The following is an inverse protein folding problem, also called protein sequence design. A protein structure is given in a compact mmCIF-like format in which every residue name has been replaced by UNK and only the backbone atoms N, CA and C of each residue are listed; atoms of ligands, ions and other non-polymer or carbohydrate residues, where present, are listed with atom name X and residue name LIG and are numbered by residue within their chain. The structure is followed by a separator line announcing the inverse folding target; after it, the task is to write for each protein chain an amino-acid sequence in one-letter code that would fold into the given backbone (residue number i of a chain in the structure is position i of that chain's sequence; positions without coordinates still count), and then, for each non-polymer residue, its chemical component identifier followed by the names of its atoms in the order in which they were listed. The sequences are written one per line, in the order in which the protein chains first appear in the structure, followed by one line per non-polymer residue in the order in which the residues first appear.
data_IF_198349138931
#
_entry.id   IF_198349138931
#
_cell.length_a   1.000
_cell.length_b   1.000
_cell.length_c   1.000
_cell.angle_alpha   90.00
_cell.angle_beta   90.00
_cell.angle_gamma   90.00
#
_symmetry.space_group_name_H-M   'P 1'
#
loop_
_entity.id
_entity.type
_entity.pdbx_description
1 polymer ?
#
# COMPACT_ATOMS: atom_id res chain seq x y z
N UNK A 1 -26.26 -25.88 16.73
CA UNK A 1 -25.19 -24.58 16.76
C UNK A 1 -23.96 -25.54 17.25
N UNK A 2 -23.37 -25.32 16.65
CA UNK A 2 -21.84 -25.60 17.43
C UNK A 2 -20.88 -24.73 18.24
N UNK A 3 -21.40 -24.79 19.76
CA UNK A 3 -20.48 -24.14 20.41
C UNK A 3 -18.84 -24.58 20.80
N UNK A 4 -18.57 -23.49 20.68
CA UNK A 4 -17.08 -23.30 20.87
C UNK A 4 -16.62 -22.23 21.93
N UNK A 5 -15.36 -23.22 22.76
CA UNK A 5 -14.65 -22.42 24.07
C UNK A 5 -14.07 -21.42 23.61
N UNK A 6 -13.60 -20.06 24.28
CA UNK A 6 -12.32 -18.98 24.28
C UNK A 6 -10.85 -19.80 23.63
N UNK A 7 -10.79 -20.82 24.21
CA UNK A 7 -9.55 -21.94 24.07
C UNK A 7 -9.45 -22.12 22.61
N UNK A 8 -10.42 -23.52 22.29
CA UNK A 8 -10.73 -23.26 21.17
C UNK A 8 -10.50 -22.62 19.63
N UNK A 9 -11.19 -21.44 20.10
CA UNK A 9 -11.37 -20.09 19.24
C UNK A 9 -9.96 -19.50 19.04
N UNK A 10 -8.97 -19.06 20.57
CA UNK A 10 -7.48 -18.97 20.26
C UNK A 10 -6.75 -19.38 19.97
N UNK A 11 -7.00 -20.84 20.00
CA UNK A 11 -6.10 -21.71 19.24
C UNK A 11 -6.21 -22.22 17.75
N UNK A 12 -7.42 -21.91 17.57
CA UNK A 12 -7.50 -21.71 15.56
C UNK A 12 -6.77 -20.45 14.92
N UNK A 13 -6.91 -19.21 15.90
CA UNK A 13 -6.18 -18.45 15.58
C UNK A 13 -4.94 -17.90 15.03
N UNK A 14 -4.28 -18.88 16.25
CA UNK A 14 -2.63 -18.93 16.47
C UNK A 14 -2.37 -20.18 15.31
N UNK A 15 -2.82 -20.97 15.18
CA UNK A 15 -2.62 -22.03 13.99
C UNK A 15 -3.12 -21.41 12.55
N UNK A 16 -4.16 -20.74 12.56
CA UNK A 16 -4.48 -19.83 11.20
C UNK A 16 -4.04 -19.46 10.71
N UNK A 17 -3.33 -18.19 11.64
CA UNK A 17 -2.62 -17.38 11.28
C UNK A 17 -1.23 -17.77 11.09
N UNK A 18 -0.88 -19.00 11.45
CA UNK A 18 0.74 -19.36 11.16
C UNK A 18 1.92 -19.16 12.04
N UNK A 19 1.18 -18.99 14.02
CA UNK A 19 2.14 -18.54 14.83
C UNK A 19 2.66 -19.89 15.66
N UNK A 20 2.26 -20.93 15.53
CA UNK A 20 2.93 -21.87 16.09
C UNK A 20 3.69 -23.32 15.31
N UNK A 21 3.15 -23.00 13.73
CA UNK A 21 4.26 -24.05 12.72
C UNK A 21 4.61 -22.93 11.65
N UNK A 22 5.84 -22.83 11.46
CA UNK A 22 6.34 -21.91 10.50
C UNK A 22 6.19 -22.64 9.23
N UNK A 23 5.43 -22.06 7.92
CA UNK A 23 4.96 -22.77 6.32
C UNK A 23 6.59 -23.07 6.31
N UNK A 24 6.89 -24.02 5.86
CA UNK A 24 7.80 -24.65 5.53
C UNK A 24 7.99 -24.57 3.29
N UNK A 25 7.81 -23.40 3.15
CA UNK A 25 8.03 -22.82 1.93
C UNK A 25 8.87 -22.08 1.69
N UNK A 26 9.72 -22.07 0.35
CA UNK A 26 10.05 -21.04 0.28
C UNK A 26 9.73 -19.74 -0.11
N UNK A 27 10.79 -18.54 -0.23
CA UNK A 27 10.48 -16.97 -0.03
C UNK A 27 9.02 -16.91 -0.69
N UNK A 28 9.19 -16.93 -2.06
CA UNK A 28 7.62 -16.48 -2.72
C UNK A 28 6.60 -17.28 -2.73
N UNK A 29 6.64 -18.78 -2.66
CA UNK A 29 5.18 -19.18 -1.87
C UNK A 29 4.95 -18.93 -0.57
N UNK A 30 6.07 -18.45 0.00
CA UNK A 30 5.31 -18.62 1.32
C UNK A 30 4.65 -17.33 1.57
N UNK A 31 4.97 -16.14 0.90
CA UNK A 31 4.44 -14.75 0.49
C UNK A 31 2.76 -14.75 0.11
N UNK A 32 2.95 -16.01 -1.08
CA UNK A 32 1.39 -16.01 -1.75
C UNK A 32 0.58 -16.76 -0.49
N UNK A 33 1.45 -17.79 0.01
CA UNK A 33 0.45 -18.45 1.16
C UNK A 33 -0.23 -17.88 2.43
N UNK A 34 0.85 -16.91 2.84
CA UNK A 34 0.19 -16.27 4.37
C UNK A 34 -0.62 -15.28 3.78
N UNK A 35 -0.13 -14.33 2.54
CA UNK A 35 -1.30 -13.57 2.09
C UNK A 35 -2.54 -13.94 1.57
N UNK A 36 -3.04 -15.26 1.46
CA UNK A 36 -4.33 -15.76 1.13
C UNK A 36 -4.78 -16.61 2.05
N UNK A 37 -3.97 -16.10 3.71
CA UNK A 37 -4.85 -16.13 4.77
C UNK A 37 -5.06 -15.20 5.47
N UNK A 38 -4.18 -14.43 5.46
CA UNK A 38 -4.57 -12.87 6.68
C UNK A 38 -5.04 -11.53 5.56
N UNK A 39 -4.92 -12.06 4.61
CA UNK A 39 -5.52 -11.03 3.00
C UNK A 39 -4.51 -9.41 3.08
N UNK A 40 -4.50 -8.87 3.83
CA UNK A 40 -3.96 -7.96 4.06
C UNK A 40 -3.24 -7.69 5.47
N UNK A 41 -1.87 -6.67 5.22
CA UNK A 41 -0.72 -6.71 6.08
C UNK A 41 -0.95 -5.13 5.87
N UNK A 42 -0.61 -4.36 7.45
CA UNK A 42 -0.60 -2.93 7.11
C UNK A 42 1.16 -2.70 6.97
N UNK A 43 1.08 -1.35 6.35
CA UNK A 43 1.92 -0.93 5.98
C UNK A 43 2.51 -0.02 7.28
N UNK A 44 3.51 0.29 7.93
CA UNK A 44 4.19 0.73 8.68
C UNK A 44 5.24 1.37 8.35
N UNK A 45 5.26 2.81 7.83
CA UNK A 45 6.86 3.17 7.49
C UNK A 45 8.41 2.87 8.67
N UNK A 46 8.11 2.76 9.67
CA UNK A 46 8.64 2.98 10.73
C UNK A 46 9.50 1.78 10.93
N UNK A 47 10.99 1.76 10.93
CA UNK A 47 11.60 0.88 10.74
C UNK A 47 12.91 1.17 11.45
N UNK A 48 12.24 0.69 13.24
CA UNK A 48 13.62 0.24 14.74
C UNK A 48 14.08 -1.24 14.36
N UNK A 49 13.54 -2.22 14.37
CA UNK A 49 14.24 -3.55 14.07
C UNK A 49 13.73 -3.80 12.78
N UNK A 50 12.79 -3.77 12.12
CA UNK A 50 11.87 -3.82 10.74
C UNK A 50 10.70 -3.16 10.81
N UNK A 51 10.38 -3.19 9.36
CA UNK A 51 9.24 -2.86 9.32
C UNK A 51 8.46 -3.80 9.26
N UNK A 52 6.80 -3.13 10.05
CA UNK A 52 5.41 -3.82 10.03
C UNK A 52 5.56 -5.14 9.04
N UNK A 53 5.34 -5.02 7.99
CA UNK A 53 4.68 -5.82 7.05
C UNK A 53 6.36 -6.70 6.73
N UNK A 54 7.38 -6.50 7.07
CA UNK A 54 8.89 -7.43 6.95
C UNK A 54 8.27 -8.42 8.19
N UNK A 55 8.12 -7.93 9.56
CA UNK A 55 7.82 -8.57 10.86
C UNK A 55 6.98 -9.69 10.66
N UNK A 56 5.87 -9.00 9.90
CA UNK A 56 4.31 -9.83 9.98
C UNK A 56 4.92 -11.07 9.02
N UNK A 57 5.68 -11.11 8.04
CA UNK A 57 6.20 -11.78 6.79
C UNK A 57 7.18 -13.10 7.64
N UNK A 58 8.03 -12.57 8.03
CA UNK A 58 9.30 -13.15 9.34
C UNK A 58 8.30 -13.81 10.17
N UNK A 59 7.47 -13.58 10.90
CA UNK A 59 6.42 -14.54 12.28
C UNK A 59 6.10 -15.46 12.05
N UNK A 60 5.74 -15.47 10.36
CA UNK A 60 5.32 -16.59 9.94
C UNK A 60 6.08 -17.73 8.94
N UNK A 61 7.48 -17.07 8.43
CA UNK A 61 7.79 -18.11 7.79
C UNK A 61 9.33 -17.22 7.91
N UNK A 62 10.13 -17.81 8.53
CA UNK A 62 11.89 -16.97 8.57
C UNK A 62 12.69 -17.21 7.48
N UNK A 63 12.30 -18.08 6.69
CA UNK A 63 12.50 -17.81 5.10
C UNK A 63 12.64 -16.78 4.40
N UNK A 64 11.79 -16.00 4.62
CA UNK A 64 10.84 -14.91 3.53
C UNK A 64 11.90 -13.83 4.07
N UNK A 65 12.61 -13.18 3.14
CA UNK A 65 13.24 -12.26 3.02
C UNK A 65 12.46 -10.91 2.52
N UNK A 66 13.37 -10.12 2.92
CA UNK A 66 13.15 -8.67 2.83
C UNK A 66 12.60 -8.31 1.17
N UNK A 67 13.57 -8.65 0.50
CA UNK A 67 14.18 -9.24 -1.18
C UNK A 67 12.87 -9.84 -1.32
N UNK A 68 12.20 -10.99 -1.17
CA UNK A 68 11.20 -11.42 -1.26
C UNK A 68 10.19 -10.75 -1.34
N UNK A 69 9.93 -10.02 -0.32
CA UNK A 69 8.40 -8.93 -0.57
C UNK A 69 8.42 -8.26 -1.66
N UNK A 70 9.57 -7.59 -1.56
CA UNK A 70 9.79 -6.61 -2.57
C UNK A 70 9.78 -6.22 -4.03
N UNK A 71 10.16 -7.81 -4.01
CA UNK A 71 10.44 -8.60 -5.51
C UNK A 71 8.57 -8.60 -5.80
N UNK A 72 7.96 -9.52 -4.69
CA UNK A 72 6.26 -9.68 -5.13
C UNK A 72 5.51 -8.58 -5.09
N UNK A 73 6.36 -7.36 -4.41
CA UNK A 73 5.22 -5.75 -4.66
C UNK A 73 5.77 -5.44 -5.49
N UNK A 74 7.31 -4.68 -6.52
CA UNK A 74 7.81 -4.12 -7.55
C UNK A 74 8.08 -4.84 -8.69
N UNK A 75 8.22 -6.08 -8.66
CA UNK A 75 9.01 -6.59 -9.49
C UNK A 75 8.09 -7.64 -10.50
N UNK A 76 7.44 -8.68 -9.34
CA UNK A 76 6.14 -9.73 -9.73
C UNK A 76 5.29 -8.93 -10.05
N UNK A 77 4.45 -7.45 -9.08
CA UNK A 77 3.47 -7.31 -9.20
C UNK A 77 2.31 -8.36 -8.34
N UNK A 78 2.93 -9.10 -7.93
CA UNK A 78 2.04 -10.25 -6.91
C UNK A 78 0.94 -9.59 -5.83
N UNK A 79 1.69 -8.43 -5.00
CA UNK A 79 1.33 -7.29 -4.13
C UNK A 79 1.00 -6.19 -4.52
N UNK A 80 0.33 -5.59 -4.05
CA UNK A 80 0.26 -4.23 -4.15
C UNK A 80 -0.16 -3.02 -2.50
N UNK A 81 0.84 -1.89 -3.03
CA UNK A 81 0.37 -0.85 -2.16
C UNK A 81 -0.72 -0.11 -2.31
N UNK A 82 -1.78 -0.58 -1.08
CA UNK A 82 -3.50 0.37 -1.20
C UNK A 82 -3.53 0.38 0.08
N UNK A 83 -5.07 0.73 0.20
CA UNK A 83 -6.22 1.50 1.84
C UNK A 83 -6.42 0.01 2.05
N UNK A 84 -6.74 -0.54 2.97
CA UNK A 84 -7.52 -1.05 3.96
C UNK A 84 -8.32 -0.23 4.85
N UNK A 85 -8.33 -0.40 6.07
CA UNK A 85 -8.52 0.22 7.08
C UNK A 85 -7.48 1.71 7.68
N UNK A 86 -6.16 0.89 7.09
CA UNK A 86 -5.06 1.68 6.89
C UNK A 86 -4.16 1.40 5.58
N UNK A 87 -3.38 2.32 5.63
CA UNK A 87 -2.40 1.85 4.24
C UNK A 87 -1.96 0.15 4.47
N UNK A 88 -1.63 -0.73 3.90
CA UNK A 88 -1.58 -1.82 3.40
C UNK A 88 -1.00 -2.83 2.15
N UNK A 89 -0.53 -3.04 2.52
CA UNK A 89 -0.07 -4.37 1.59
C UNK A 89 -1.33 -5.60 1.51
N UNK A 90 -1.76 -5.73 0.10
CA UNK A 90 -2.36 -7.35 -0.61
C UNK A 90 -2.12 -7.68 -1.32
N UNK A 91 -2.72 -8.66 -1.72
CA UNK A 91 -2.60 -9.37 -3.39
C UNK A 91 -3.04 -8.19 -4.65
N UNK A 92 -2.70 -7.85 -5.48
CA UNK A 92 -2.96 -7.61 -6.23
C UNK A 92 -4.21 -8.01 -7.20
N UNK A 93 -4.54 -9.42 -7.02
CA UNK A 93 -5.90 -9.77 -7.51
C UNK A 93 -7.12 -9.53 -6.34
N UNK A 94 -6.86 -9.15 -5.59
CA UNK A 94 -8.06 -8.46 -4.77
C UNK A 94 -8.33 -7.14 -5.15
N UNK A 95 -7.01 -6.18 -5.76
CA UNK A 95 -7.45 -5.26 -5.76
C UNK A 95 -8.91 -4.43 -6.41
N UNK A 96 -9.19 -5.05 -6.90
CA UNK A 96 -10.86 -4.58 -7.14
C UNK A 96 -12.30 -4.52 -6.32
N UNK A 97 -11.48 -5.51 -5.36
CA UNK A 97 -12.47 -5.87 -3.98
C UNK A 97 -12.69 -4.78 -3.14
N UNK A 98 -11.23 -3.82 -3.41
CA UNK A 98 -10.78 -2.74 -2.42
C UNK A 98 -11.71 -1.63 -3.38
N UNK A 99 -12.26 -1.59 -4.48
CA UNK A 99 -12.85 -0.65 -4.52
C UNK A 99 -13.98 0.30 -4.07
N UNK A 100 -14.28 0.23 -3.10
CA UNK A 100 -15.59 0.93 -1.93
C UNK A 100 -14.62 1.52 -1.32
N UNK A 101 -13.24 0.69 -0.09
CA UNK A 101 -12.46 1.29 -0.03
C UNK A 101 -11.83 3.08 -0.62
N UNK A 102 -11.41 2.56 -1.71
CA UNK A 102 -10.81 3.35 -2.44
C UNK A 102 -11.60 4.71 -2.77
N UNK A 103 -12.84 4.28 -3.12
CA UNK A 103 -13.43 5.95 -3.71
C UNK A 103 -13.89 6.53 -2.43
N UNK A 104 -14.41 5.85 -0.79
CA UNK A 104 -14.34 6.29 0.10
C UNK A 104 -12.57 7.16 0.75
N UNK A 105 -11.59 6.55 0.37
CA UNK A 105 -10.23 7.04 0.77
C UNK A 105 -10.24 8.90 -0.26
N UNK A 106 -10.35 8.78 -1.32
CA UNK A 106 -10.54 9.59 -2.37
C UNK A 106 -11.36 10.59 -2.25
N UNK A 107 -12.55 10.07 -1.67
CA UNK A 107 -13.70 11.18 -1.03
C UNK A 107 -13.38 11.86 0.17
N UNK A 108 -12.66 10.92 0.83
CA UNK A 108 -11.91 11.88 2.33
C UNK A 108 -10.79 12.64 2.20
N UNK A 109 -9.54 12.17 0.99
CA UNK A 109 -8.45 12.76 0.53
C UNK A 109 -9.35 13.99 0.15
N UNK A 110 -9.93 14.36 -1.03
CA UNK A 110 -10.51 15.69 -1.42
C UNK A 110 -11.21 16.11 -0.81
N UNK A 111 -11.94 16.48 0.82
CA UNK A 111 -12.52 17.04 1.78
C UNK A 111 -11.15 17.13 2.35
N UNK A 112 -9.79 16.68 2.79
CA UNK A 112 -8.88 17.06 3.35
C UNK A 112 -8.00 18.32 2.23
N UNK A 113 -7.90 18.03 1.02
CA UNK A 113 -7.15 18.83 0.05
C UNK A 113 -7.73 20.29 0.61
N UNK A 114 -9.48 20.88 0.03
CA UNK A 114 -10.43 21.94 0.03
C UNK A 114 -10.52 22.38 1.11
N UNK A 115 -10.07 21.92 2.53
CA UNK A 115 -10.27 22.29 3.90
C UNK A 115 -8.89 22.96 3.93
N UNK A 116 -7.68 22.12 3.13
CA UNK A 116 -6.25 23.23 3.40
C UNK A 116 -6.05 24.17 2.28
N UNK A 117 -7.08 24.45 1.42
CA UNK A 117 -6.91 25.19 0.30
C UNK A 117 -6.28 24.73 -0.93
N UNK A 118 -6.49 23.89 -0.57
CA UNK A 118 -5.54 22.91 -2.04
C UNK A 118 -6.48 22.17 -3.29
N UNK A 119 -7.37 23.13 -3.51
CA UNK A 119 -8.01 23.05 -4.86
C UNK A 119 -7.70 23.37 -6.04
N UNK A 120 -6.84 24.21 -6.46
CA UNK A 120 -5.66 24.24 -7.19
C UNK A 120 -4.81 22.78 -7.75
N UNK A 121 -4.34 22.41 -6.35
CA UNK A 121 -3.93 20.88 -6.74
C UNK A 121 -4.48 19.88 -7.09
N UNK A 122 -5.96 19.53 -7.30
CA UNK A 122 -7.08 19.45 -7.40
C UNK A 122 -7.96 19.62 -8.99
N UNK A 123 -7.56 20.35 -9.11
CA UNK A 123 -7.25 20.73 -10.89
C UNK A 123 -6.06 20.19 -11.22
N UNK A 124 -5.11 19.99 -10.94
CA UNK A 124 -4.40 20.14 -11.85
C UNK A 124 -3.74 18.31 -11.61
N UNK A 125 -5.19 17.00 -11.67
CA UNK A 125 -4.58 15.99 -11.02
C UNK A 125 -4.83 15.21 -12.07
N UNK A 126 -5.95 15.67 -13.38
CA UNK A 126 -5.52 14.93 -14.76
C UNK A 126 -4.08 15.68 -15.50
N UNK A 127 -3.50 16.51 -15.28
CA UNK A 127 -1.95 16.74 -15.83
C UNK A 127 -1.39 16.11 -15.43
N UNK A 128 -1.52 15.62 -14.06
CA UNK A 128 -0.17 15.26 -13.42
C UNK A 128 -0.53 13.59 -13.88
N UNK A 129 -1.81 12.46 -13.89
CA UNK A 129 -1.85 11.64 -14.71
C UNK A 129 -1.56 11.29 -15.57
N UNK A 130 -1.87 12.49 -16.75
CA UNK A 130 -1.38 12.68 -18.06
C UNK A 130 0.03 12.46 -18.16
N UNK A 131 0.57 12.75 -17.52
CA UNK A 131 2.12 13.00 -17.47
C UNK A 131 2.89 11.65 -17.30
N UNK A 132 2.08 10.97 -16.13
CA UNK A 132 2.41 9.10 -15.81
C UNK A 132 2.12 8.14 -17.12
N UNK A 133 0.76 8.82 -17.48
CA UNK A 133 0.80 7.80 -18.47
C UNK A 133 1.73 7.71 -19.63
N UNK A 134 2.15 8.59 -19.91
CA UNK A 134 3.12 9.23 -21.01
C UNK A 134 4.82 8.47 -20.85
N UNK A 135 5.09 9.04 -19.38
CA UNK A 135 6.19 8.92 -19.15
C UNK A 135 6.91 7.47 -18.32
N UNK A 136 5.44 6.73 -17.63
CA UNK A 136 5.69 5.63 -16.78
C UNK A 136 5.90 5.97 -15.55
N UNK A 137 6.70 4.38 -14.68
CA UNK A 137 6.97 5.38 -13.33
C UNK A 137 7.78 6.68 -12.99
N UNK A 138 7.78 7.06 -12.24
CA UNK A 138 7.89 8.41 -11.64
C UNK A 138 8.25 9.11 -10.89
N UNK A 139 8.99 9.48 -10.34
CA UNK A 139 9.36 10.26 -8.55
C UNK A 139 8.33 11.14 -8.73
N UNK A 140 8.16 11.57 -7.34
CA UNK A 140 7.27 12.93 -7.51
C UNK A 140 8.25 14.48 -7.58
N UNK A 141 9.40 14.33 -7.19
CA UNK A 141 10.63 14.91 -8.39
C UNK A 141 10.72 15.61 -9.35
N UNK A 142 10.43 14.22 -10.19
CA UNK A 142 10.83 14.38 -11.64
C UNK A 142 9.60 15.28 -12.08
N UNK A 143 7.85 14.91 -11.67
CA UNK A 143 6.94 15.41 -12.18
C UNK A 143 7.22 17.00 -12.46
N UNK A 144 6.96 17.82 -13.27
CA UNK A 144 7.38 19.30 -13.61
C UNK A 144 5.73 19.59 -12.92
N UNK A 145 5.92 20.66 -11.87
CA UNK A 145 4.63 20.80 -11.11
C UNK A 145 5.38 22.14 -10.38
N UNK A 146 4.50 22.89 -9.99
CA UNK A 146 4.76 24.59 -9.24
C UNK A 146 4.87 23.88 -7.30
N UNK A 147 5.18 24.29 -6.84
CA UNK A 147 5.32 24.33 -5.61
C UNK A 147 3.63 24.89 -4.92
N UNK A 148 3.43 23.92 -3.94
CA UNK A 148 2.16 24.89 -3.44
C UNK A 148 2.30 25.22 -1.47
N UNK A 149 1.90 26.36 -1.31
CA UNK A 149 1.94 26.72 0.04
C UNK A 149 1.53 25.58 1.15
N UNK A 150 0.31 25.16 0.82
CA UNK A 150 -0.68 24.58 1.48
C UNK A 150 -0.03 23.53 2.03
N UNK A 151 0.67 22.79 1.84
CA UNK A 151 1.39 21.20 2.11
C UNK A 151 0.94 21.50 3.95
N UNK A 152 0.67 20.01 4.44
CA UNK A 152 0.18 19.71 5.56
C UNK A 152 1.40 20.25 6.43
N UNK A 153 2.54 19.82 6.08
CA UNK A 153 3.66 19.94 6.90
C UNK A 153 4.54 20.75 6.20
N UNK A 154 4.27 22.29 5.59
CA UNK A 154 4.60 23.10 4.83
C UNK A 154 4.68 22.85 3.19
N UNK A 155 5.43 23.79 3.04
CA UNK A 155 5.74 23.98 1.46
C UNK A 155 5.76 22.31 0.33
N UNK A 156 5.22 22.22 -0.31
CA UNK A 156 5.34 20.76 -1.21
C UNK A 156 4.80 20.68 -2.73
N UNK A 157 4.98 19.81 -3.33
CA UNK A 157 4.81 19.67 -5.17
C UNK A 157 3.82 20.10 -5.09
N UNK A 158 2.73 20.74 -5.99
CA UNK A 158 1.38 20.46 -6.74
C UNK A 158 1.40 18.98 -6.92
N UNK A 159 2.75 17.78 -7.51
CA UNK A 159 2.47 16.87 -7.89
C UNK A 159 2.28 15.72 -6.96
N UNK A 160 2.78 16.05 -5.86
CA UNK A 160 2.81 15.00 -4.62
C UNK A 160 1.33 15.31 -4.39
N UNK A 161 0.72 16.36 -4.15
CA UNK A 161 -0.32 16.23 -3.84
C UNK A 161 -1.83 15.51 -4.61
N UNK A 162 -0.89 15.46 -6.11
CA UNK A 162 -1.96 15.18 -7.03
C UNK A 162 -1.49 13.41 -6.78
N UNK A 163 -0.89 13.52 -6.58
CA UNK A 163 0.10 11.84 -6.81
C UNK A 163 -0.75 11.04 -5.42
N UNK A 164 -0.73 11.80 -4.24
CA UNK A 164 -1.54 10.98 -3.02
C UNK A 164 -2.73 11.24 -3.38
N UNK A 165 -3.54 11.72 -3.83
CA UNK A 165 -4.93 11.64 -4.51
C UNK A 165 -5.40 10.93 -5.37
N UNK A 166 -4.66 10.77 -6.58
CA UNK A 166 -4.56 9.84 -7.55
C UNK A 166 -4.29 8.61 -7.27
N UNK A 167 -3.47 7.91 -6.14
CA UNK A 167 -3.35 6.62 -5.24
C UNK A 167 -4.05 5.83 -4.28
N UNK A 168 -5.25 6.85 -3.78
CA UNK A 168 -5.92 7.03 -2.84
C UNK A 168 -7.17 6.38 -3.52
N UNK A 169 -7.29 6.96 -5.05
CA UNK A 169 -8.81 6.58 -5.83
C UNK A 169 -8.01 5.46 -6.15
N UNK A 170 -7.26 5.05 -6.50
CA UNK A 170 -6.49 3.50 -7.22
C UNK A 170 -6.00 4.08 -8.56
N UNK A 171 -6.00 5.27 -9.34
CA UNK A 171 -5.94 5.59 -10.90
C UNK A 171 -4.14 5.26 -10.91
N UNK A 172 -3.78 5.45 -10.00
CA UNK A 172 -2.26 5.14 -9.85
C UNK A 172 -1.79 4.27 -8.87
N UNK A 173 -0.79 3.70 -8.81
CA UNK A 173 -0.02 2.54 -8.00
C UNK A 173 1.23 2.96 -7.43
N UNK A 174 1.72 2.74 -5.97
CA UNK A 174 3.32 2.80 -5.96
C UNK A 174 3.98 1.71 -6.55
N UNK A 175 4.81 2.15 -7.51
CA UNK A 175 5.74 1.80 -8.74
C UNK A 175 6.89 1.14 -7.84
N UNK A 176 7.57 1.96 -6.97
CA UNK A 176 8.72 1.24 -6.52
C UNK A 176 9.30 2.19 -4.78
N UNK A 177 9.46 2.20 -4.04
CA UNK A 177 10.07 2.37 -2.83
C UNK A 177 11.42 2.53 -2.54
N UNK A 178 12.18 3.78 -2.38
CA UNK A 178 13.31 4.14 -2.30
C UNK A 178 13.31 4.39 -0.65
N UNK A 179 13.66 3.50 0.28
CA UNK A 179 13.01 4.23 1.70
C UNK A 179 12.13 4.66 1.94
N UNK A 180 11.76 5.92 2.31
CA UNK A 180 9.96 6.35 2.48
C UNK A 180 9.98 7.11 1.35
N UNK A 181 10.64 6.97 0.36
CA UNK A 181 10.12 8.02 -1.30
C UNK A 181 9.37 6.87 -1.72
N UNK A 182 8.41 7.30 -2.30
CA UNK A 182 7.34 6.63 -3.48
C UNK A 182 7.42 6.79 -5.22
N UNK A 183 8.09 6.23 -5.48
CA UNK A 183 7.65 6.20 -7.47
C UNK A 183 6.37 5.57 -7.28
N UNK A 184 5.64 6.68 -8.92
CA UNK A 184 4.00 5.95 -9.04
C UNK A 184 3.87 5.58 -10.31
N UNK A 185 3.26 5.07 -10.97
CA UNK A 185 3.00 4.49 -12.08
C UNK A 185 1.80 4.75 -12.31
N UNK A 186 0.65 4.59 -13.82
CA UNK A 186 -0.53 4.14 -13.46
C UNK A 186 -1.26 2.75 -13.67
N UNK A 187 -2.14 2.26 -13.17
CA UNK A 187 -2.76 1.14 -12.64
C UNK A 187 -2.96 0.33 -14.51
N UNK A 188 -3.22 1.06 -15.36
CA UNK A 188 -3.28 0.24 -16.40
C UNK A 188 -2.06 -0.35 -16.97
#
# INVERSE_FOLDING_TARGET
MTEITKEQLRDFYINYHGFVEFFELDGQSAISHIFERIKSVQYDPLNIIGRNAELAMFSRNKNVTREDLFAALYDRRELVDGWDKMMCIFQSAEFEKFKYVRDESARQYRTVMSRRGQDDCHAATEDIYGYLARNGESYVTDIPSPKTNNGGWGPSKVAGVCCEYLWNSGRITVARKKGVVKSFDTTE
#
